data_IF_552104675962
#
_entry.id   IF_552104675962
#
_cell.length_a   1.000
_cell.length_b   1.000
_cell.length_c   1.000
_cell.angle_alpha   90.00
_cell.angle_beta   90.00
_cell.angle_gamma   90.00
#
_symmetry.space_group_name_H-M   'P 1'
#
loop_
_entity.id
_entity.type
_entity.pdbx_description
1 polymer ?
#
# COMPACT_ATOMS: atom_id res chain seq x y z
N UNK A 1 -11.37 1.68 3.85
CA UNK A 1 -10.12 0.87 4.55
C UNK A 1 -8.81 1.11 3.87
N UNK A 2 -7.99 1.77 4.15
CA UNK A 2 -6.73 1.71 3.65
C UNK A 2 -6.05 0.87 3.91
N UNK A 3 -4.37 0.41 2.43
CA UNK A 3 -3.23 -0.26 3.22
C UNK A 3 -2.03 0.56 2.55
N UNK A 4 -0.92 0.74 3.29
CA UNK A 4 0.43 1.40 3.47
C UNK A 4 1.14 -0.01 3.55
N UNK A 5 1.09 -0.25 2.16
CA UNK A 5 2.13 -1.65 1.60
C UNK A 5 3.38 -1.37 1.97
N UNK A 6 4.09 -0.25 1.77
CA UNK A 6 5.55 -0.25 2.27
C UNK A 6 5.58 1.25 2.75
N UNK A 7 5.12 0.73 4.07
CA UNK A 7 4.77 1.50 4.95
C UNK A 7 5.94 2.34 5.04
N UNK A 8 6.94 2.21 5.59
CA UNK A 8 8.13 2.97 6.17
C UNK A 8 8.15 3.39 7.47
N UNK A 9 8.35 5.21 7.59
CA UNK A 9 7.38 5.65 8.90
C UNK A 9 6.04 5.93 8.71
N UNK A 10 5.22 5.13 8.06
CA UNK A 10 3.34 5.37 7.63
C UNK A 10 2.89 6.61 7.29
N UNK A 11 3.85 7.30 6.87
CA UNK A 11 3.49 9.16 6.44
C UNK A 11 2.12 9.06 5.87
N UNK A 12 2.19 7.75 4.89
CA UNK A 12 1.45 8.05 3.39
C UNK A 12 -0.29 7.69 4.35
N UNK A 13 -0.35 6.21 5.15
CA UNK A 13 -1.44 5.86 6.12
C UNK A 13 -1.58 6.89 6.69
N UNK A 14 -0.85 7.66 7.75
CA UNK A 14 -1.51 8.56 8.87
C UNK A 14 -2.14 9.74 8.41
N UNK A 15 -1.42 9.89 7.03
CA UNK A 15 -1.98 11.03 6.49
C UNK A 15 -3.85 10.69 5.74
N UNK A 16 -3.81 9.51 5.20
CA UNK A 16 -5.01 9.13 5.04
C UNK A 16 -5.91 9.05 6.40
N UNK A 17 -5.20 8.56 7.29
CA UNK A 17 -6.21 8.10 8.68
C UNK A 17 -6.76 9.91 9.06
N UNK A 18 -5.75 11.03 8.85
CA UNK A 18 -6.28 12.45 9.05
C UNK A 18 -6.86 13.01 8.12
N UNK A 19 -7.20 12.50 7.16
CA UNK A 19 -8.22 12.68 6.26
C UNK A 19 -9.79 12.13 6.36
N UNK A 20 -9.90 10.89 7.22
CA UNK A 20 -10.92 10.30 7.17
C UNK A 20 -11.04 8.76 6.98
N UNK A 21 -9.95 8.42 6.49
CA UNK A 21 -9.90 6.56 6.76
C UNK A 21 -10.49 6.16 8.24
N UNK A 22 -11.43 5.11 7.86
CA UNK A 22 -11.52 4.95 8.68
C UNK A 22 -10.73 3.84 9.53
N UNK A 23 -9.91 3.21 8.88
CA UNK A 23 -8.76 2.14 8.89
C UNK A 23 -7.51 2.14 8.40
N UNK A 24 -6.50 1.59 8.71
CA UNK A 24 -5.32 1.72 8.18
C UNK A 24 -4.12 0.50 8.53
N UNK A 25 -4.10 -0.37 7.42
CA UNK A 25 -2.97 -1.14 7.69
C UNK A 25 -1.92 -0.76 7.19
N UNK A 26 -0.80 -0.90 8.10
CA UNK A 26 0.75 -0.89 7.91
C UNK A 26 1.31 -2.14 8.00
N UNK A 27 1.80 -2.09 6.22
CA UNK A 27 2.47 -3.32 5.68
C UNK A 27 4.07 -2.92 5.51
N UNK A 28 5.09 -3.48 7.09
CA UNK A 28 6.13 -2.93 6.93
C UNK A 28 7.08 -4.43 7.75
N UNK A 29 8.39 -4.76 6.98
CA UNK A 29 9.32 -5.69 7.19
C UNK A 29 10.29 -5.31 8.39
N UNK A 30 10.33 -3.96 8.25
CA UNK A 30 11.92 -3.11 8.90
C UNK A 30 11.36 -2.81 10.36
N UNK A 31 12.02 -3.76 11.08
CA UNK A 31 11.56 -3.63 12.61
C UNK A 31 12.05 -1.93 13.34
N UNK A 32 12.67 -1.17 12.82
CA UNK A 32 13.13 -0.14 13.01
C UNK A 32 11.88 1.42 12.41
N UNK A 33 11.67 0.67 10.87
CA UNK A 33 10.71 1.00 10.66
C UNK A 33 8.82 1.21 11.56
N UNK A 34 8.87 -0.37 11.73
CA UNK A 34 7.27 -0.85 12.26
C UNK A 34 7.24 0.08 14.13
N UNK A 35 8.87 -0.12 14.45
CA UNK A 35 8.98 0.94 15.85
C UNK A 35 8.17 2.54 15.55
N UNK A 36 8.83 3.11 14.87
CA UNK A 36 8.53 4.75 14.36
C UNK A 36 6.84 3.98 13.89
N UNK A 37 6.18 3.98 13.53
CA UNK A 37 4.95 2.90 13.14
C UNK A 37 4.27 3.64 14.72
N UNK A 38 4.62 2.52 15.28
CA UNK A 38 4.40 2.24 16.64
C UNK A 38 4.19 3.42 17.51
N UNK A 39 5.21 4.03 17.88
CA UNK A 39 4.93 5.47 18.25
C UNK A 39 4.04 6.26 17.81
N UNK A 40 4.33 6.37 16.54
CA UNK A 40 2.88 7.59 16.06
C UNK A 40 1.54 6.97 16.24
N UNK A 41 1.11 5.55 16.25
CA UNK A 41 0.46 5.27 16.79
C UNK A 41 -0.05 5.49 18.36
N UNK A 42 1.00 5.24 19.32
CA UNK A 42 0.56 5.89 20.41
C UNK A 42 0.41 7.22 20.71
N UNK A 43 1.15 7.92 19.85
CA UNK A 43 1.33 9.24 20.27
C UNK A 43 0.17 10.19 19.50
N UNK A 44 -0.98 9.18 18.87
CA UNK A 44 -2.01 10.18 18.08
C UNK A 44 -2.92 9.16 18.77
N UNK A 45 -2.87 8.10 19.62
CA UNK A 45 -3.78 7.28 20.22
C UNK A 45 -4.60 6.80 19.25
N UNK A 46 -4.29 5.96 17.93
CA UNK A 46 -4.63 5.55 17.19
C UNK A 46 -4.83 3.70 16.99
N UNK A 47 -5.09 3.36 17.80
CA UNK A 47 -4.84 1.79 18.30
C UNK A 47 -6.46 1.35 17.62
N UNK A 48 -7.23 1.75 17.55
CA UNK A 48 -8.55 1.08 17.82
C UNK A 48 -8.77 1.15 15.87
N UNK A 49 -7.95 2.07 15.30
CA UNK A 49 -8.16 2.33 13.97
C UNK A 49 -6.72 1.90 12.83
N UNK A 50 -6.05 1.76 13.31
CA UNK A 50 -4.62 0.58 12.51
C UNK A 50 -4.56 -0.48 13.20
N UNK A 51 -3.56 -1.48 12.32
CA UNK A 51 -2.51 -2.41 12.80
C UNK A 51 -1.22 -2.38 11.92
N UNK A 52 -0.22 -3.03 12.39
CA UNK A 52 0.81 -3.06 11.47
C UNK A 52 0.86 -4.43 11.33
N UNK A 53 1.30 -5.01 9.85
CA UNK A 53 1.48 -6.21 9.60
C UNK A 53 3.08 -6.23 9.29
N UNK A 54 3.38 -7.42 10.02
CA UNK A 54 4.94 -7.75 9.83
C UNK A 54 5.31 -8.82 8.88
N UNK A 55 4.91 -7.62 7.44
CA UNK A 55 5.15 -8.88 6.04
C UNK A 55 5.60 -8.30 4.99
N UNK A 56 6.31 -8.56 3.70
CA UNK A 56 6.57 -7.78 2.85
C UNK A 56 5.24 -7.92 1.64
N UNK A 57 5.32 -6.73 1.40
CA UNK A 57 3.91 -6.17 0.65
C UNK A 57 3.58 -7.46 -0.94
N UNK A 58 5.33 -7.75 -0.93
CA UNK A 58 5.26 -8.54 -2.21
C UNK A 58 5.40 -10.77 -2.18
N UNK A 59 4.87 -10.72 -0.76
CA UNK A 59 4.64 -11.96 -0.55
C UNK A 59 3.42 -11.63 1.23
N UNK A 60 2.45 -11.29 0.46
CA UNK A 60 1.40 -11.29 1.20
C UNK A 60 0.39 -12.50 1.52
N UNK A 61 0.32 -13.17 0.89
CA UNK A 61 -0.59 -14.82 0.71
C UNK A 61 -1.90 -14.38 0.50
N UNK A 62 -2.83 -15.10 1.20
CA UNK A 62 -4.38 -15.06 1.31
C UNK A 62 -4.45 -14.16 2.61
N UNK A 63 -5.62 -12.89 2.12
CA UNK A 63 -6.03 -12.08 3.61
C UNK A 63 -6.63 -12.84 4.38
N UNK A 64 -5.75 -12.76 5.65
CA UNK A 64 -6.50 -13.47 7.09
C UNK A 64 -7.94 -12.51 7.50
N UNK A 65 -8.83 -13.83 7.47
CA UNK A 65 -10.15 -13.34 7.85
C UNK A 65 -10.18 -11.88 9.27
N UNK A 66 -9.22 -12.06 10.08
CA UNK A 66 -8.98 -11.29 11.18
C UNK A 66 -8.42 -9.75 10.63
N UNK A 67 -7.85 -9.67 9.44
CA UNK A 67 -7.77 -7.99 9.05
C UNK A 67 -9.16 -7.56 8.68
N UNK A 68 -11.06 -8.29 8.65
CA UNK A 68 -11.62 -7.66 7.99
C UNK A 68 -11.62 -7.49 6.53
N UNK A 69 -12.72 -6.18 6.34
CA UNK A 69 -12.67 -6.49 4.74
C UNK A 69 -11.77 -6.12 3.85
N UNK A 70 -11.93 -6.57 2.54
CA UNK A 70 -10.63 -6.08 1.89
C UNK A 70 -10.52 -4.38 1.88
N UNK A 71 -9.29 -3.92 1.31
CA UNK A 71 -9.26 -2.64 1.38
C UNK A 71 -9.80 -1.75 0.02
N UNK A 72 -10.17 -0.35 0.07
CA UNK A 72 -10.18 0.43 -1.12
C UNK A 72 -9.61 1.09 -1.40
N UNK A 73 -8.09 1.18 -0.68
CA UNK A 73 -7.16 1.95 -1.50
C UNK A 73 -5.51 1.14 -0.54
N UNK A 74 -5.05 1.55 -1.71
CA UNK A 74 -3.71 0.88 -1.49
C UNK A 74 -2.85 1.54 -1.95
N UNK A 75 -1.51 2.44 -1.00
CA UNK A 75 -0.63 3.05 -1.40
C UNK A 75 0.57 2.20 -1.61
N UNK A 76 1.34 2.17 -2.59
CA UNK A 76 2.66 1.35 -2.73
C UNK A 76 4.11 2.86 -3.19
N UNK A 77 4.74 2.88 -2.46
CA UNK A 77 6.02 3.40 -2.04
C UNK A 77 7.56 2.90 -1.74
N UNK A 78 7.50 2.10 -2.56
CA UNK A 78 8.61 1.24 -2.68
C UNK A 78 10.09 1.85 -3.12
N UNK A 79 11.30 1.23 -2.65
CA UNK A 79 12.67 1.92 -3.00
C UNK A 79 12.41 2.04 -4.49
N UNK A 80 12.97 2.44 -5.06
CA UNK A 80 13.23 2.93 -6.48
C UNK A 80 14.37 1.81 -6.90
N UNK A 81 14.06 1.21 -8.02
CA UNK A 81 14.77 0.45 -8.84
C UNK A 81 15.23 -0.94 -8.31
N UNK A 82 13.80 -1.10 -7.40
CA UNK A 82 13.70 -2.80 -7.26
C UNK A 82 12.69 -3.62 -7.69
N UNK A 83 12.31 -2.97 -8.42
CA UNK A 83 10.86 -3.20 -9.39
C UNK A 83 9.65 -4.07 -8.35
N UNK A 84 9.72 -3.49 -7.37
CA UNK A 84 9.10 -4.37 -6.26
C UNK A 84 6.83 -4.26 -6.06
N UNK A 85 6.60 -2.78 -7.47
CA UNK A 85 5.09 -2.78 -7.61
C UNK A 85 4.29 -4.03 -8.30
N UNK A 86 5.41 -4.67 -9.03
CA UNK A 86 4.67 -5.90 -9.68
C UNK A 86 3.93 -6.59 -9.12
N UNK A 87 5.31 -7.36 -8.55
CA UNK A 87 4.84 -8.68 -7.88
C UNK A 87 3.61 -8.47 -6.35
N UNK A 88 4.24 -6.91 -5.40
CA UNK A 88 3.10 -6.38 -4.68
C UNK A 88 1.66 -6.62 -4.96
N UNK A 89 1.31 -5.74 -6.64
CA UNK A 89 -0.26 -6.09 -6.91
C UNK A 89 -0.39 -7.46 -7.66
N UNK A 90 0.35 -8.11 -7.72
CA UNK A 90 -0.14 -9.88 -8.43
C UNK A 90 -0.76 -10.21 -6.79
N UNK A 91 0.10 -9.93 -5.57
CA UNK A 91 -0.37 -10.29 -4.36
C UNK A 91 -1.80 -9.67 -4.10
N UNK A 92 -2.40 -8.03 -4.13
CA UNK A 92 -3.27 -8.31 -3.68
C UNK A 92 -4.27 -8.57 -4.35
N UNK A 93 -4.60 -9.32 -6.00
CA UNK A 93 -5.45 -9.65 -6.44
C UNK A 93 -5.34 -11.35 -5.70
N UNK A 94 -4.21 -11.90 -5.75
CA UNK A 94 -3.95 -13.66 -5.38
C UNK A 94 -4.98 -13.74 -4.26
N UNK A 95 -4.13 -12.80 -3.25
CA UNK A 95 -5.06 -13.03 -1.79
C UNK A 95 -6.14 -12.15 -1.60
N UNK A 96 -6.66 -11.87 -2.88
CA UNK A 96 -8.28 -10.71 -2.16
C UNK A 96 -8.00 -9.81 -0.89
N UNK A 97 -7.36 -9.09 -1.15
CA UNK A 97 -7.29 -7.85 0.01
C UNK A 97 -7.47 -6.64 -0.65
N UNK A 98 -7.96 -6.58 -2.22
CA UNK A 98 -8.31 -5.27 -2.19
C UNK A 98 -10.23 -5.43 -3.17
N UNK A 99 -10.70 -4.66 -2.95
CA UNK A 99 -12.38 -4.74 -3.34
C UNK A 99 -11.86 -4.68 -4.80
N UNK A 100 -12.99 -5.05 -5.45
CA UNK A 100 -13.24 -4.64 -7.07
C UNK A 100 -13.29 -3.09 -7.69
N UNK A 101 -13.85 -2.02 -6.76
CA UNK A 101 -13.74 -1.11 -7.13
C UNK A 101 -11.88 -0.21 -6.65
N UNK A 102 -11.48 -0.83 -6.04
CA UNK A 102 -10.22 -0.35 -5.30
C UNK A 102 -8.92 0.40 -6.11
N UNK A 103 -9.08 1.27 -5.61
CA UNK A 103 -7.96 2.03 -6.19
C UNK A 103 -6.51 2.03 -6.01
N UNK A 104 -5.47 1.73 -6.36
CA UNK A 104 -4.04 1.97 -5.97
C UNK A 104 -3.49 2.77 -6.53
N UNK A 105 -2.28 3.41 -5.96
CA UNK A 105 -1.53 4.54 -6.48
C UNK A 105 -0.24 4.06 -5.88
N UNK A 106 0.64 3.96 -7.13
CA UNK A 106 2.34 3.43 -6.94
C UNK A 106 3.03 4.68 -7.23
N UNK A 107 3.90 4.64 -6.65
CA UNK A 107 5.63 5.39 -7.32
C UNK A 107 6.18 4.58 -6.90
N UNK A 108 7.00 5.01 -8.14
CA UNK A 108 8.21 4.43 -9.18
C UNK A 108 9.02 5.74 -9.62
N UNK A 109 10.13 5.02 -9.88
CA UNK A 109 11.37 6.02 -10.34
C UNK A 109 10.99 6.56 -12.02
N UNK A 110 10.55 7.79 -12.44
CA UNK A 110 10.65 8.29 -13.73
C UNK A 110 11.54 7.63 -14.94
N UNK A 111 12.53 7.29 -14.30
CA UNK A 111 13.63 6.37 -15.47
C UNK A 111 13.50 4.83 -15.30
N UNK A 112 12.61 4.38 -14.59
CA UNK A 112 12.10 2.87 -14.21
C UNK A 112 11.63 2.39 -16.11
N UNK A 113 11.32 1.40 -16.04
CA UNK A 113 10.42 0.78 -17.34
C UNK A 113 9.04 1.53 -16.78
N UNK A 114 8.19 1.33 -18.03
CA UNK A 114 6.88 1.51 -17.34
C UNK A 114 6.24 0.39 -16.98
N UNK A 115 4.85 0.69 -16.11
CA UNK A 115 4.93 -0.38 -15.10
C UNK A 115 4.06 -1.58 -16.03
N UNK A 116 4.55 -2.53 -15.83
CA UNK A 116 3.48 -3.83 -16.84
C UNK A 116 2.81 -4.31 -15.70
N UNK A 117 1.11 -4.53 -15.64
CA UNK A 117 0.58 -4.77 -14.23
C UNK A 117 -0.54 -5.78 -15.00
N UNK A 118 -0.39 -7.54 -15.22
CA UNK A 118 -1.18 -7.70 -15.89
C UNK A 118 -2.38 -7.67 -14.71
N UNK A 119 -4.18 -7.83 -15.26
CA UNK A 119 -4.40 -7.54 -14.32
C UNK A 119 -5.41 -6.39 -13.91
N UNK A 120 -4.37 -5.65 -14.26
CA UNK A 120 -4.65 -4.27 -13.84
C UNK A 120 -5.33 -3.25 -14.78
N UNK A 121 -5.58 -2.11 -14.72
CA UNK A 121 -6.00 -0.75 -15.90
C UNK A 121 -5.76 0.49 -14.90
N UNK A 122 -4.70 0.64 -15.81
CA UNK A 122 -4.13 2.04 -15.84
C UNK A 122 -5.08 2.83 -15.65
N UNK A 123 -5.33 3.73 -15.02
CA UNK A 123 -6.27 4.78 -15.22
C UNK A 123 -6.04 6.18 -15.53
N UNK A 124 -4.90 6.58 -14.88
CA UNK A 124 -3.97 7.64 -14.66
C UNK A 124 -2.36 7.40 -14.21
N UNK A 125 -1.38 8.37 -15.34
CA UNK A 125 0.13 8.42 -14.75
C UNK A 125 0.57 9.69 -15.01
N UNK A 126 1.24 10.02 -13.75
CA UNK A 126 1.59 11.51 -13.49
C UNK A 126 3.29 11.33 -13.07
N UNK A 127 3.66 12.26 -14.00
CA UNK A 127 5.39 12.33 -13.60
C UNK A 127 5.75 13.41 -13.03
N UNK A 128 6.31 13.72 -11.84
CA UNK A 128 6.79 14.66 -11.00
C UNK A 128 8.21 14.44 -10.97
N UNK A 129 9.56 15.20 -11.45
CA UNK A 129 10.61 14.81 -11.68
C UNK A 129 10.88 13.72 -11.60
N UNK A 130 11.44 12.85 -10.47
CA UNK A 130 12.37 11.46 -10.54
C UNK A 130 10.72 10.93 -9.93
N UNK A 131 10.20 11.11 -9.47
CA UNK A 131 8.72 10.17 -9.54
C UNK A 131 7.59 10.47 -10.50
N UNK A 132 7.53 8.97 -10.88
CA UNK A 132 6.17 8.62 -11.70
C UNK A 132 5.14 8.10 -10.80
N UNK A 133 3.97 8.95 -10.52
CA UNK A 133 2.69 8.65 -9.66
C UNK A 133 1.73 7.71 -10.91
N UNK A 134 1.11 6.53 -10.36
CA UNK A 134 0.54 5.64 -11.14
C UNK A 134 -0.75 4.91 -10.39
N UNK A 135 -2.19 5.49 -10.98
CA UNK A 135 -3.30 4.96 -10.41
C UNK A 135 -3.85 3.42 -10.99
N UNK A 136 -4.04 2.75 -10.02
CA UNK A 136 -4.20 1.18 -11.35
C UNK A 136 -5.56 1.32 -10.45
N UNK A 137 -6.47 0.41 -10.83
CA UNK A 137 -8.27 -0.72 -10.82
C UNK A 137 -7.59 -1.84 -10.93
N UNK A 138 -8.24 -2.83 -10.38
CA UNK A 138 -8.51 -3.96 -10.83
C UNK A 138 -9.15 -4.48 -11.76
N UNK A 139 -9.12 -5.32 -13.13
CA UNK A 139 -9.65 -5.24 -14.47
C UNK A 139 -10.22 -6.74 -14.18
N UNK A 140 -11.07 -7.16 -12.93
CA UNK A 140 -11.30 -8.53 -12.61
C UNK A 140 -12.37 -8.58 -13.28
#
# INVERSE_FOLDING_TARGET
RVMDAFAGSGALGFEAISRGAAFCLFVETEAAARGCIRDNVEAFQLFGNTRIHRRSATDLGAKPAGLGAPFDLVFMDPPYAMNLVPPALEQLLIGQWITPEGLVVAETGSHEPALVAPGWDMLDERTYGAARVSFLRANA
#
